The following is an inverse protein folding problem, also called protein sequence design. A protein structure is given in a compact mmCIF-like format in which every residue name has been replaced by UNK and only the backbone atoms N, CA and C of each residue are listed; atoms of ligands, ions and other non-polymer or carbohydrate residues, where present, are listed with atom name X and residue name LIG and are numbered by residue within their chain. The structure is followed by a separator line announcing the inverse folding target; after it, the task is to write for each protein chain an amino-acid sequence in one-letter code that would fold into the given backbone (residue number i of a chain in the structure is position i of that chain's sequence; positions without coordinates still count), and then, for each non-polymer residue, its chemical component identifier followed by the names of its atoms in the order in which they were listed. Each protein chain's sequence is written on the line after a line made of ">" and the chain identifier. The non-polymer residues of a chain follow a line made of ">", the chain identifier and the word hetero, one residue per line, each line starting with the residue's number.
data_IF_284474697911
#
_entry.id   IF_284474697911
#
_cell.length_a   1.000
_cell.length_b   1.000
_cell.length_c   1.000
_cell.angle_alpha   90.00
_cell.angle_beta   90.00
_cell.angle_gamma   90.00
#
_symmetry.space_group_name_H-M   'P 1'
#
loop_
_entity.id
_entity.type
_entity.pdbx_description
1 polymer ?
#
# COMPACT_ATOMS: atom_id res chain seq x y z
N UNK A 1 -13.95 8.57 26.46
CA UNK A 1 -13.61 9.24 25.28
C UNK A 1 -12.35 8.24 24.68
N UNK A 2 -10.35 8.10 25.24
CA UNK A 2 -9.48 7.33 24.74
C UNK A 2 -10.55 5.54 24.41
N UNK A 3 -11.17 4.82 25.40
CA UNK A 3 -11.69 3.70 25.16
C UNK A 3 -12.00 3.28 23.80
N UNK A 4 -13.29 4.67 23.80
CA UNK A 4 -13.87 4.75 22.91
C UNK A 4 -13.40 4.68 21.39
N UNK A 5 -12.49 5.21 21.37
CA UNK A 5 -11.70 5.56 20.26
C UNK A 5 -10.85 3.90 19.85
N UNK A 6 -10.68 3.32 21.18
CA UNK A 6 -9.65 2.21 20.83
C UNK A 6 -10.64 0.82 20.43
N UNK A 7 -12.27 1.37 20.76
CA UNK A 7 -12.32 0.26 20.06
C UNK A 7 -13.33 0.54 19.27
N UNK A 8 -13.51 1.63 18.51
CA UNK A 8 -13.44 2.36 17.01
C UNK A 8 -12.37 1.57 16.10
N UNK A 9 -11.17 1.54 16.70
CA UNK A 9 -10.37 1.34 16.37
C UNK A 9 -10.06 -0.01 15.41
N UNK A 10 -10.21 -0.90 16.60
CA UNK A 10 -10.32 -2.40 16.73
C UNK A 10 -11.60 -2.72 15.71
N UNK A 11 -12.92 -2.21 15.70
CA UNK A 11 -13.81 -2.50 14.67
C UNK A 11 -13.26 -2.39 13.51
N UNK A 12 -12.60 -0.98 13.06
CA UNK A 12 -12.13 -0.82 11.77
C UNK A 12 -11.06 -1.68 11.27
N UNK A 13 -10.07 -2.22 12.11
CA UNK A 13 -8.94 -3.38 11.84
C UNK A 13 -9.47 -4.77 11.38
N UNK A 14 -10.56 -5.08 12.32
CA UNK A 14 -11.63 -6.50 11.68
C UNK A 14 -12.11 -6.28 10.89
N UNK A 15 -12.81 -4.58 10.75
CA UNK A 15 -13.84 -4.79 8.87
C UNK A 15 -12.79 -4.44 7.55
N UNK A 16 -11.57 -3.71 7.86
CA UNK A 16 -10.79 -3.85 7.21
C UNK A 16 -9.72 -5.28 6.80
N UNK A 17 -9.47 -6.37 7.79
CA UNK A 17 -9.28 -7.46 7.24
C UNK A 17 -10.84 -8.56 6.89
N UNK A 18 -11.99 -8.00 6.97
CA UNK A 18 -12.94 -8.60 6.22
C UNK A 18 -12.94 -8.58 5.24
N UNK A 19 -12.75 -6.90 4.80
CA UNK A 19 -12.71 -6.77 3.31
C UNK A 19 -11.73 -7.13 2.10
N UNK A 20 -10.73 -7.50 2.60
CA UNK A 20 -9.29 -7.72 2.23
C UNK A 20 -9.63 -9.16 2.06
N UNK A 21 -10.39 -9.95 2.69
CA UNK A 21 -10.49 -11.17 2.35
C UNK A 21 -11.24 -11.35 1.28
N UNK A 22 -12.70 -11.00 1.70
CA UNK A 22 -13.53 -10.89 0.46
C UNK A 22 -13.10 -9.96 -0.82
N UNK A 23 -12.04 -9.27 -0.76
CA UNK A 23 -11.89 -8.84 -2.45
C UNK A 23 -10.73 -9.45 -2.64
N UNK A 24 -9.36 -10.85 -1.38
CA UNK A 24 -8.84 -11.69 -2.21
C UNK A 24 -9.65 -12.54 -2.51
N UNK A 25 -10.76 -13.28 -2.52
CA UNK A 25 -11.43 -14.45 -2.60
C UNK A 25 -11.82 -13.52 -3.83
N UNK A 26 -12.83 -12.71 -3.77
CA UNK A 26 -13.47 -12.04 -5.09
C UNK A 26 -12.52 -11.73 -6.43
N UNK A 27 -10.85 -11.41 -6.09
CA UNK A 27 -10.25 -11.27 -7.50
C UNK A 27 -9.75 -12.46 -7.76
N UNK A 28 -10.02 -14.05 -6.65
CA UNK A 28 -9.50 -14.80 -7.39
C UNK A 28 -11.05 -15.76 -8.23
N UNK A 29 -11.98 -15.27 -8.24
CA UNK A 29 -12.95 -15.37 -8.66
C UNK A 29 -13.25 -14.66 -10.07
N UNK A 30 -12.67 -13.50 -9.97
CA UNK A 30 -13.97 -12.28 -11.07
C UNK A 30 -12.18 -11.57 -12.07
N UNK A 31 -11.22 -11.89 -11.50
CA UNK A 31 -9.96 -11.35 -11.81
C UNK A 31 -10.18 -9.47 -11.34
N UNK A 32 -9.36 -9.40 -11.83
CA UNK A 32 -9.14 -7.31 -11.53
C UNK A 32 -9.88 -7.05 -11.96
N UNK A 33 -10.81 -5.84 -11.43
CA UNK A 33 -11.46 -4.84 -12.83
C UNK A 33 -10.30 -3.25 -13.30
N UNK A 34 -8.92 -3.67 -13.15
CA UNK A 34 -8.21 -2.75 -13.30
C UNK A 34 -6.98 -3.24 -14.13
N UNK A 35 -6.38 -2.44 -14.85
CA UNK A 35 -5.23 -2.61 -16.21
C UNK A 35 -5.70 -3.77 -17.05
N UNK A 36 -5.22 -4.98 -17.18
CA UNK A 36 -5.22 -5.71 -18.40
C UNK A 36 -6.68 -6.23 -18.77
N UNK A 37 -7.46 -6.59 -17.70
CA UNK A 37 -8.98 -6.92 -17.39
C UNK A 37 -10.18 -5.94 -17.64
N UNK A 38 -9.59 -4.57 -17.61
CA UNK A 38 -10.16 -3.73 -17.85
C UNK A 38 -11.50 -3.44 -18.65
N UNK A 39 -11.91 -4.01 -19.83
CA UNK A 39 -12.44 -4.12 -20.76
C UNK A 39 -13.97 -5.05 -20.62
N UNK A 40 -13.42 -6.18 -19.83
CA UNK A 40 -14.54 -6.65 -18.93
C UNK A 40 -15.57 -6.23 -18.18
N UNK A 41 -15.26 -5.53 -17.44
CA UNK A 41 -16.27 -3.84 -16.58
C UNK A 41 -17.42 -2.88 -17.45
N UNK A 42 -18.42 -2.94 -17.30
CA UNK A 42 -19.09 -1.67 -17.48
C UNK A 42 -18.83 -0.75 -16.61
N UNK A 43 -18.82 0.42 -16.90
CA UNK A 43 -19.13 1.48 -15.73
C UNK A 43 -18.19 2.88 -16.07
N UNK A 44 -18.48 3.69 -15.36
CA UNK A 44 -17.66 5.24 -15.10
C UNK A 44 -16.43 4.77 -15.23
N UNK A 45 -15.61 5.94 -15.85
CA UNK A 45 -14.02 5.60 -15.67
C UNK A 45 -13.45 6.88 -15.19
N UNK A 46 -12.64 7.06 -14.58
CA UNK A 46 -11.80 7.70 -14.42
C UNK A 46 -10.26 7.88 -14.77
N UNK A 47 -9.59 9.06 -15.78
CA UNK A 47 -8.01 9.25 -15.94
C UNK A 47 -7.28 8.48 -14.85
N UNK A 48 -6.81 7.36 -15.03
CA UNK A 48 -5.75 6.58 -14.25
C UNK A 48 -4.44 7.32 -13.73
N UNK A 49 -3.84 8.42 -13.83
CA UNK A 49 -2.86 9.50 -13.11
C UNK A 49 -3.59 10.12 -11.88
N UNK A 50 -4.60 10.87 -12.43
CA UNK A 50 -5.47 11.38 -11.02
C UNK A 50 -6.13 10.64 -10.19
N UNK A 51 -6.85 9.63 -10.78
CA UNK A 51 -7.33 8.13 -9.65
C UNK A 51 -6.18 7.66 -8.58
N UNK A 52 -5.10 6.99 -9.47
CA UNK A 52 -3.94 6.78 -8.50
C UNK A 52 -3.47 7.54 -7.51
N UNK A 53 -2.90 9.25 -7.86
CA UNK A 53 -3.09 10.09 -7.00
C UNK A 53 -4.03 10.25 -5.62
N UNK A 54 -5.58 10.36 -6.09
CA UNK A 54 -6.62 10.53 -5.45
C UNK A 54 -6.30 9.70 -4.24
N UNK A 55 -6.77 8.37 -4.80
CA UNK A 55 -6.79 7.23 -4.26
C UNK A 55 -6.03 7.20 -2.72
N UNK A 56 -4.73 7.58 -3.23
CA UNK A 56 -3.27 7.00 -1.90
C UNK A 56 -3.07 8.12 -1.24
N UNK A 57 -3.81 9.37 -1.41
CA UNK A 57 -3.49 10.70 -1.00
C UNK A 57 -3.57 10.44 0.64
N UNK A 58 -5.09 9.77 1.36
CA UNK A 58 -5.40 9.77 2.56
C UNK A 58 -4.29 9.22 3.00
N UNK A 59 -3.71 8.47 2.57
CA UNK A 59 -2.66 7.24 3.44
C UNK A 59 -1.43 8.10 3.76
N UNK A 60 -1.11 8.91 2.70
CA UNK A 60 0.04 10.60 2.98
C UNK A 60 -0.96 11.75 3.55
N UNK A 61 -1.71 11.88 3.88
CA UNK A 61 -2.06 12.88 4.69
C UNK A 61 -2.49 12.81 5.83
N UNK A 62 -2.80 11.60 6.26
CA UNK A 62 -3.13 10.73 7.83
C UNK A 62 -1.58 11.21 8.82
N UNK A 63 -0.74 10.42 8.63
CA UNK A 63 0.75 10.67 9.19
C UNK A 63 1.41 12.55 9.38
N UNK A 64 1.01 13.00 8.17
CA UNK A 64 1.28 14.23 8.25
C UNK A 64 0.39 15.02 9.21
N UNK A 65 -0.74 14.85 9.17
CA UNK A 65 -1.68 15.68 10.06
C UNK A 65 -1.05 15.02 11.63
N UNK A 66 -1.46 13.49 11.82
CA UNK A 66 -0.58 13.98 13.36
C UNK A 66 0.87 13.87 13.69
N UNK A 67 1.74 14.26 12.28
CA UNK A 67 3.39 14.64 12.93
C UNK A 67 3.16 16.23 13.37
N UNK A 68 2.20 16.99 13.14
CA UNK A 68 1.92 18.56 12.73
C UNK A 68 0.89 18.45 14.04
N UNK A 69 0.09 17.41 14.57
CA UNK A 69 -0.82 17.61 15.81
C UNK A 69 0.04 17.72 17.33
N UNK A 70 -0.14 18.61 17.85
CA UNK A 70 0.15 19.42 19.60
C UNK A 70 -0.15 17.37 20.81
N UNK A 71 -1.21 17.12 20.17
CA UNK A 71 -1.88 16.01 20.92
C UNK A 71 -1.16 14.90 20.76
N UNK A 72 -0.24 14.56 19.86
CA UNK A 72 0.33 13.12 19.49
C UNK A 72 1.74 12.64 20.79
N UNK A 73 0.96 12.15 22.26
CA UNK A 73 1.34 11.93 23.09
C UNK A 73 2.66 10.72 22.55
N UNK A 74 2.58 9.95 21.72
CA UNK A 74 3.26 8.88 21.70
C UNK A 74 4.56 9.15 20.65
N UNK A 75 4.44 10.19 19.67
CA UNK A 75 5.41 10.28 18.33
C UNK A 75 6.72 11.11 19.70
N UNK A 76 6.81 11.34 20.56
CA UNK A 76 7.96 11.54 21.69
C UNK A 76 8.97 10.24 21.90
N UNK A 77 8.41 9.17 21.45
CA UNK A 77 8.98 8.01 21.67
C UNK A 77 9.91 7.78 19.83
N UNK A 78 11.17 7.20 20.00
CA UNK A 78 11.80 7.07 18.79
C UNK A 78 10.84 5.42 17.63
N UNK A 79 10.64 4.76 18.36
CA UNK A 79 9.97 3.62 17.52
C UNK A 79 8.62 3.90 17.17
N UNK A 80 8.21 4.76 17.48
CA UNK A 80 6.65 5.51 16.92
C UNK A 80 7.15 5.87 15.67
N UNK A 81 7.73 6.80 16.00
CA UNK A 81 8.59 8.42 14.88
C UNK A 81 9.20 6.85 13.53
N UNK A 82 9.78 6.51 13.68
CA UNK A 82 10.45 5.55 12.81
C UNK A 82 9.35 4.65 12.06
N UNK A 83 8.52 4.05 13.11
CA UNK A 83 6.98 3.61 11.97
C UNK A 83 6.43 4.17 11.29
N UNK A 84 6.02 5.38 11.95
CA UNK A 84 5.21 6.36 11.36
C UNK A 84 5.83 6.58 9.96
N UNK A 85 7.34 7.03 9.93
CA UNK A 85 7.93 7.55 9.00
C UNK A 85 8.34 6.62 7.74
N UNK A 86 8.41 5.21 8.09
CA UNK A 86 8.45 4.17 7.09
C UNK A 86 7.04 4.02 6.35
N UNK A 87 6.05 4.30 6.97
CA UNK A 87 4.57 4.41 6.33
C UNK A 87 4.66 5.44 5.72
N UNK A 88 5.16 6.99 6.13
CA UNK A 88 4.77 8.16 5.03
C UNK A 88 6.00 8.38 4.22
N UNK A 89 7.23 7.63 4.42
CA UNK A 89 8.09 7.32 3.02
C UNK A 89 7.59 6.94 2.08
N UNK A 90 6.89 5.53 2.48
CA UNK A 90 6.29 4.55 1.54
C UNK A 90 5.13 4.92 0.61
N UNK A 91 4.31 5.59 1.15
CA UNK A 91 3.01 6.48 0.61
C UNK A 91 3.24 8.01 0.34
N UNK A 92 4.55 8.46 0.22
CA UNK A 92 5.25 9.89 -0.56
C UNK A 92 5.71 9.14 -1.85
N UNK A 93 6.33 7.96 -1.92
CA UNK A 93 6.56 7.15 -3.07
C UNK A 93 5.36 6.69 -3.74
N UNK A 94 4.56 5.88 -3.29
CA UNK A 94 3.38 5.84 -3.87
C UNK A 94 2.54 6.91 -4.41
N UNK A 95 2.15 8.00 -3.64
CA UNK A 95 1.25 8.90 -4.28
C UNK A 95 1.38 10.03 -5.31
N UNK A 96 3.13 10.50 -4.32
CA UNK A 96 3.52 11.58 -5.42
C UNK A 96 4.74 11.34 -6.71
N UNK A 97 5.31 9.96 -6.32
CA UNK A 97 6.69 9.94 -7.10
C UNK A 97 6.11 8.61 -8.27
N UNK A 98 4.68 7.70 -7.76
CA UNK A 98 4.31 6.42 -9.05
C UNK A 98 3.06 7.63 -9.59
N UNK A 99 2.47 8.37 -9.39
CA UNK A 99 1.20 8.72 -10.61
C UNK A 99 2.29 9.66 -11.31
N UNK A 100 3.18 10.21 -11.37
CA UNK A 100 4.07 11.61 -12.04
C UNK A 100 4.83 10.52 -13.04
N UNK A 101 5.07 9.44 -12.61
CA UNK A 101 5.22 7.98 -13.39
C UNK A 101 4.93 7.13 -14.16
N UNK A 102 3.60 7.15 -14.03
CA UNK A 102 3.23 6.48 -14.57
C UNK A 102 2.56 6.92 -16.76
N UNK A 103 3.42 5.85 -17.28
CA UNK A 103 3.54 6.14 -18.77
C UNK A 103 2.31 5.40 -19.46
N UNK A 104 0.95 6.07 -19.85
CA UNK A 104 0.39 5.36 -20.01
C UNK A 104 -0.82 4.88 -19.40
N UNK A 105 -2.43 4.41 -19.39
CA UNK A 105 -2.80 3.41 -18.50
C UNK A 105 -4.42 3.78 -18.85
N UNK A 106 -4.81 2.66 -18.93
CA UNK A 106 -6.63 2.30 -19.18
C UNK A 106 -6.72 2.78 -18.22
N UNK A 107 -8.47 3.48 -18.76
CA UNK A 107 -8.77 4.26 -17.37
C UNK A 107 -9.39 3.45 -16.14
N UNK A 108 -9.36 3.92 -15.34
CA UNK A 108 -9.64 2.93 -14.01
C UNK A 108 -11.08 3.21 -13.64
N UNK A 109 -11.63 2.68 -13.02
CA UNK A 109 -13.04 2.14 -12.93
C UNK A 109 -13.30 2.94 -11.87
N UNK A 110 -14.21 3.72 -11.76
CA UNK A 110 -14.71 4.53 -10.68
C UNK A 110 -15.20 4.14 -9.63
N UNK A 111 -15.67 2.36 -9.49
CA UNK A 111 -16.02 1.85 -8.44
C UNK A 111 -14.53 1.16 -7.59
N UNK A 112 -14.20 0.62 -8.23
CA UNK A 112 -12.52 0.44 -7.84
C UNK A 112 -11.90 1.64 -7.19
N UNK A 113 -11.72 2.84 -7.91
CA UNK A 113 -11.16 3.90 -7.44
C UNK A 113 -11.91 4.26 -6.01
N UNK A 114 -12.89 4.12 -5.96
CA UNK A 114 -13.39 4.89 -4.54
C UNK A 114 -13.14 3.74 -3.42
N UNK A 115 -13.53 2.43 -3.84
CA UNK A 115 -13.15 1.76 -3.20
C UNK A 115 -11.56 1.57 -2.56
N UNK A 116 -10.25 1.39 -3.19
CA UNK A 116 -9.48 2.25 -2.90
C UNK A 116 -9.12 3.55 -2.26
N UNK A 117 -10.04 4.32 -2.07
CA UNK A 117 -10.06 5.68 -1.56
C UNK A 117 -10.49 5.85 -0.36
N UNK A 118 -11.33 4.41 0.19
CA UNK A 118 -11.70 3.96 1.61
C UNK A 118 -11.14 3.58 1.80
N UNK A 119 -10.30 2.59 1.38
CA UNK A 119 -9.38 1.96 2.13
C UNK A 119 -8.23 2.61 2.61
N UNK A 120 -7.42 3.47 1.53
CA UNK A 120 -6.72 4.12 1.97
C UNK A 120 -6.63 5.08 3.19
N UNK A 121 -8.09 5.63 2.89
CA UNK A 121 -8.58 6.76 4.16
C UNK A 121 -8.49 5.98 5.53
N UNK A 122 -9.19 4.70 5.52
CA UNK A 122 -9.02 4.42 6.83
C UNK A 122 -7.83 3.31 7.33
N UNK A 123 -7.30 2.88 6.58
CA UNK A 123 -5.41 2.51 6.45
C UNK A 123 -4.60 3.32 7.00
N UNK A 124 -5.08 4.28 6.65
CA UNK A 124 -4.23 6.03 6.75
C UNK A 124 -4.35 6.39 8.08
N UNK A 125 -5.58 6.20 8.87
CA UNK A 125 -6.17 6.90 9.85
C UNK A 125 -5.89 6.04 10.93
N UNK A 126 -5.95 4.38 10.65
CA UNK A 126 -5.51 3.69 11.48
C UNK A 126 -4.36 3.70 12.16
N UNK A 127 -3.33 3.16 11.16
CA UNK A 127 -2.09 3.41 11.41
C UNK A 127 -1.22 4.35 12.30
N UNK A 128 -1.81 5.88 11.76
CA UNK A 128 -1.39 7.19 11.87
C UNK A 128 -1.91 7.53 13.43
N UNK A 129 -3.36 6.93 13.81
CA UNK A 129 -3.59 7.53 15.06
C UNK A 129 -3.24 6.23 16.23
N UNK A 130 -3.55 5.07 15.46
CA UNK A 130 -2.94 3.89 16.19
C UNK A 130 -1.10 4.12 17.40
N UNK A 131 -0.38 4.76 16.40
CA UNK A 131 1.23 4.70 16.70
C UNK A 131 1.27 6.15 17.18
N UNK A 132 0.37 6.93 17.09
CA UNK A 132 0.69 8.29 16.92
C UNK A 132 0.08 8.64 18.79
N UNK A 133 -1.01 7.77 19.41
CA UNK A 133 -1.69 7.75 20.97
C UNK A 133 -1.62 6.86 21.42
N UNK A 134 -1.61 5.39 20.91
CA UNK A 134 -2.07 4.27 21.54
C UNK A 134 -0.15 3.04 21.60
N UNK A 135 0.03 3.07 20.98
CA UNK A 135 1.57 1.97 20.59
C UNK A 135 2.54 2.92 21.29
N UNK A 136 2.77 1.75 22.48
CA UNK A 136 3.63 1.61 23.43
C UNK A 136 4.43 0.48 23.15
N UNK A 137 6.12 0.80 22.86
CA UNK A 137 7.17 0.44 22.68
C UNK A 137 7.73 0.75 23.91
N UNK A 138 9.15 -0.05 23.87
CA UNK A 138 10.19 -0.24 24.86
C UNK A 138 11.15 0.63 23.95
N UNK A 139 11.84 1.19 24.62
CA UNK A 139 12.57 2.28 24.27
C UNK A 139 13.66 1.49 23.20
N UNK A 140 14.19 0.39 23.29
CA UNK A 140 15.34 -0.59 23.26
C UNK A 140 14.57 -1.28 21.71
N UNK A 141 13.27 -0.78 21.42
CA UNK A 141 12.94 -1.65 20.16
C UNK A 141 13.25 -1.37 19.33
N UNK A 142 14.01 -0.65 18.97
CA UNK A 142 14.39 -0.18 17.49
C UNK A 142 15.73 -1.41 17.45
N UNK A 143 16.40 -1.52 18.27
CA UNK A 143 17.09 -2.55 18.06
C UNK A 143 16.81 -3.87 18.42
N UNK A 144 15.60 -4.02 18.80
CA UNK A 144 14.56 -5.47 18.84
C UNK A 144 14.95 -5.95 17.97
N UNK A 145 15.35 -7.31 17.60
CA UNK A 145 15.29 -8.61 16.45
C UNK A 145 14.06 -8.60 15.52
N UNK A 146 13.23 -8.33 16.11
CA UNK A 146 12.10 -8.04 15.45
C UNK A 146 11.44 -6.86 14.64
N UNK A 147 12.14 -5.38 15.14
CA UNK A 147 12.05 -4.47 14.47
C UNK A 147 13.38 -4.53 13.46
N UNK A 148 14.59 -5.06 13.51
CA UNK A 148 15.22 -5.14 12.30
C UNK A 148 14.84 -6.21 11.34
N UNK A 149 14.97 -6.98 11.68
CA UNK A 149 14.15 -8.32 10.86
C UNK A 149 12.99 -7.56 10.14
N UNK A 150 11.63 -6.99 10.59
CA UNK A 150 10.72 -6.15 10.24
C UNK A 150 10.73 -4.77 9.40
N UNK A 151 12.19 -4.21 9.68
CA UNK A 151 12.53 -3.06 8.93
C UNK A 151 13.33 -3.15 7.42
N UNK A 152 14.27 -4.86 7.32
CA UNK A 152 14.55 -5.69 6.63
C UNK A 152 14.25 -5.68 5.60
N UNK A 153 13.04 -6.29 5.93
CA UNK A 153 11.38 -6.96 5.26
C UNK A 153 10.87 -5.73 4.54
N UNK A 154 10.87 -4.60 5.53
CA UNK A 154 9.75 -3.26 4.46
C UNK A 154 10.94 -2.90 3.83
N UNK A 155 12.14 -2.91 3.89
CA UNK A 155 13.00 -2.46 2.78
C UNK A 155 13.28 -2.57 1.43
N UNK A 156 13.59 -4.14 2.06
CA UNK A 156 13.53 -5.58 0.75
C UNK A 156 12.01 -5.20 -0.34
N UNK A 157 10.94 -5.02 0.58
CA UNK A 157 9.88 -4.80 -0.27
C UNK A 157 10.04 -3.70 -1.06
N UNK A 158 10.26 -2.46 -0.44
CA UNK A 158 10.22 -1.16 -0.90
C UNK A 158 11.20 -0.98 -2.23
N UNK A 159 12.11 -1.30 -2.35
CA UNK A 159 13.63 -1.87 -3.57
C UNK A 159 12.76 -2.59 -4.56
N UNK A 160 12.33 -3.62 -3.98
CA UNK A 160 11.69 -4.59 -4.62
C UNK A 160 10.02 -4.00 -5.63
N UNK A 161 9.64 -3.40 -5.17
CA UNK A 161 8.44 -2.63 -5.73
C UNK A 161 8.96 -1.40 -6.44
N UNK A 162 9.40 -0.86 -6.23
CA UNK A 162 10.30 0.74 -7.01
C UNK A 162 11.04 -0.11 -8.35
N UNK A 163 11.64 -0.85 -7.94
CA UNK A 163 12.78 -1.64 -9.39
C UNK A 163 11.64 -2.46 -10.30
N UNK A 164 10.73 -2.96 -9.50
CA UNK A 164 9.54 -3.74 -10.45
C UNK A 164 8.55 -2.81 -10.88
N UNK A 165 8.23 -1.31 -10.88
CA UNK A 165 7.63 -0.04 -11.35
C UNK A 165 8.35 0.45 -12.78
N UNK A 166 9.70 0.63 -11.93
CA UNK A 166 10.40 0.64 -13.53
C UNK A 166 10.89 0.29 -14.35
N UNK A 167 10.92 -1.36 -14.20
CA UNK A 167 10.82 -2.35 -15.45
C UNK A 167 9.63 -2.20 -16.04
N UNK A 168 8.20 -2.13 -15.27
CA UNK A 168 6.90 -1.78 -15.99
C UNK A 168 6.98 -0.74 -16.74
N UNK A 169 7.15 0.61 -16.30
CA UNK A 169 7.02 1.91 -17.04
C UNK A 169 8.30 1.56 -17.78
N UNK A 170 9.57 1.13 -18.20
CA UNK A 170 10.26 0.85 -19.35
C UNK A 170 10.01 -0.25 -20.68
N UNK A 171 8.74 -0.93 -20.32
CA UNK A 171 8.30 -1.69 -21.11
C UNK A 171 7.59 -0.96 -22.13
N UNK A 172 6.82 0.23 -22.01
CA UNK A 172 5.98 0.68 -22.68
C UNK A 172 7.12 2.59 -22.71
N UNK A 173 7.07 2.64 -24.48
CA UNK A 173 7.28 3.75 -25.32
C UNK A 173 6.82 5.28 -24.47
N UNK A 174 6.90 6.04 -24.12
CA UNK A 174 6.02 7.61 -24.42
C UNK A 174 5.06 7.45 -25.31
N UNK A 175 3.54 7.62 -25.11
CA UNK A 175 2.57 7.04 -25.95
C UNK A 175 2.15 6.09 -26.67
N UNK A 176 2.53 4.91 -26.22
CA UNK A 176 2.46 3.46 -26.37
C UNK A 176 1.22 3.02 -26.06
N UNK A 177 0.37 1.98 -26.30
CA UNK A 177 -0.85 1.80 -25.43
C UNK A 177 -0.85 0.38 -25.33
N UNK A 178 0.17 -0.14 -26.09
CA UNK A 178 0.21 -2.10 -26.21
C UNK A 178 1.10 -2.43 -24.81
N UNK A 179 0.29 -3.61 -24.93
CA UNK A 179 0.77 -4.80 -23.66
C UNK A 179 2.41 -5.43 -24.52
N UNK A 180 3.36 -5.35 -23.45
CA UNK A 180 4.31 -5.93 -23.72
C UNK A 180 4.88 -6.71 -22.80
N UNK A 181 5.27 -7.96 -23.17
CA UNK A 181 5.88 -9.13 -22.12
C UNK A 181 7.52 -8.39 -22.06
N UNK A 182 7.55 -8.32 -20.35
CA UNK A 182 8.90 -8.25 -19.95
C UNK A 182 9.58 -9.29 -20.48
N UNK A 183 10.86 -8.88 -21.30
CA UNK A 183 11.47 -10.20 -22.15
C UNK A 183 12.54 -10.05 -20.71
N UNK A 184 13.08 -9.57 -20.33
CA UNK A 184 14.29 -9.42 -18.97
C UNK A 184 13.70 -10.79 -17.89
N UNK A 185 12.63 -10.72 -18.25
CA UNK A 185 12.24 -12.08 -16.98
C UNK A 185 12.20 -13.42 -18.28
N UNK A 186 12.53 -13.49 -19.20
CA UNK A 186 12.49 -14.80 -20.21
C UNK A 186 13.90 -15.84 -20.32
N UNK A 187 14.77 -15.47 -19.55
CA UNK A 187 16.11 -15.78 -19.36
C UNK A 187 16.08 -16.86 -18.25
N UNK A 188 15.16 -16.72 -17.70
CA UNK A 188 15.35 -18.13 -16.29
C UNK A 188 13.68 -18.63 -16.46
N UNK A 189 13.27 -18.86 -17.67
CA UNK A 189 12.25 -20.00 -17.79
C UNK A 189 12.34 -21.06 -17.02
N UNK A 190 11.62 -21.51 -15.92
CA UNK A 190 11.47 -22.57 -15.03
C UNK A 190 9.99 -21.72 -14.61
N UNK A 191 8.95 -22.42 -15.49
CA UNK A 191 7.59 -22.25 -14.85
C UNK A 191 6.78 -20.80 -14.66
N UNK A 192 5.51 -20.98 -15.14
CA UNK A 192 4.77 -19.56 -15.12
C UNK A 192 3.86 -19.25 -13.84
N UNK A 193 4.43 -20.13 -12.29
CA UNK A 193 4.39 -19.88 -11.07
C UNK A 193 4.95 -19.05 -10.44
N UNK A 194 6.27 -18.49 -11.38
CA UNK A 194 6.85 -17.03 -10.47
C UNK A 194 6.24 -15.81 -11.07
N UNK A 195 5.61 -15.69 -12.43
CA UNK A 195 4.98 -14.79 -12.84
C UNK A 195 3.63 -14.59 -11.80
N UNK A 196 2.90 -15.67 -11.70
CA UNK A 196 1.67 -15.87 -10.35
C UNK A 196 2.23 -15.17 -9.23
N UNK A 197 3.31 -15.82 -8.78
CA UNK A 197 3.79 -15.22 -7.35
C UNK A 197 4.10 -13.73 -7.41
N UNK A 198 5.30 -13.69 -8.45
CA UNK A 198 5.54 -11.80 -8.85
C UNK A 198 3.95 -10.98 -8.81
N UNK A 199 3.00 -11.52 -9.25
CA UNK A 199 1.74 -10.80 -9.40
C UNK A 199 0.96 -10.75 -8.36
N UNK A 200 1.09 -11.71 -7.46
CA UNK A 200 0.39 -11.95 -6.26
C UNK A 200 1.68 -11.09 -5.27
N UNK A 201 2.44 -11.03 -5.09
CA UNK A 201 3.78 -9.88 -4.43
C UNK A 201 3.27 -8.62 -4.99
N UNK A 202 2.76 -8.38 -5.89
CA UNK A 202 2.32 -6.97 -6.70
C UNK A 202 0.78 -6.62 -5.90
N UNK A 203 0.36 -7.25 -4.93
CA UNK A 203 -0.51 -6.66 -3.83
C UNK A 203 0.31 -6.24 -2.93
N UNK A 204 -0.34 -5.03 -1.85
CA UNK A 204 0.31 -4.31 -0.92
C UNK A 204 0.34 -5.08 0.21
N UNK A 205 -0.38 -6.42 0.50
CA UNK A 205 -0.55 -7.87 1.72
C UNK A 205 0.92 -7.52 2.33
N UNK A 206 2.35 -7.87 1.34
CA UNK A 206 3.67 -7.77 2.19
C UNK A 206 4.16 -6.88 2.90
N UNK A 207 3.87 -5.23 2.50
CA UNK A 207 4.10 -3.95 3.26
C UNK A 207 3.42 -4.12 4.63
N UNK A 208 2.10 -4.32 4.19
CA UNK A 208 0.92 -3.89 5.37
C UNK A 208 1.56 -5.32 6.81
N UNK A 209 1.29 -6.09 6.14
CA UNK A 209 1.68 -7.66 6.83
C UNK A 209 3.07 -7.14 7.66
N UNK A 210 4.03 -7.09 7.07
CA UNK A 210 5.28 -6.41 7.60
C UNK A 210 5.18 -5.54 8.39
N UNK A 211 4.62 -4.66 7.92
CA UNK A 211 4.57 -3.54 9.12
C UNK A 211 3.57 -3.58 10.35
N UNK A 212 2.49 -4.24 9.91
CA UNK A 212 1.80 -5.00 11.05
C UNK A 212 2.13 -6.31 12.23
N UNK A 213 3.35 -6.60 11.32
CA UNK A 213 4.08 -7.45 12.43
C UNK A 213 5.27 -6.88 13.18
N UNK A 214 5.35 -5.33 12.74
CA UNK A 214 6.86 -4.56 13.37
C UNK A 214 5.52 -3.99 14.52
N UNK A 215 4.28 -3.67 14.25
CA UNK A 215 3.33 -3.04 15.21
C UNK A 215 2.84 -3.85 16.38
N UNK A 216 2.56 -4.84 15.82
CA UNK A 216 1.94 -5.95 17.25
C UNK A 216 3.11 -6.76 17.88
N UNK A 217 4.29 -6.98 17.39
CA UNK A 217 4.91 -7.57 18.06
C UNK A 217 5.24 -9.44 18.25
#
# INVERSE_FOLDING_TARGET
>A
MELDELRLLDALVYLEGFLAFVAFVGLQMVGSSYGRYSSQWSGRRVPARPAWFLQELPSMAWPLYECIRPAAARLGNLPNRVLLAMFLIHYVQRTLVFPVLIRGGKPTLLFTFVLAFLFCTLNGYLQSRYLSQFAVYAEDWVTHPCFLTGFALWLVGMVINIHSDHILRNLRKPGETGYKIPRALQIHSLTGQHFLLTESLHREPQLDLAFWKMIKG
#
